data_IF_391601820333
#
_entry.id   IF_391601820333
#
_cell.length_a   1.000
_cell.length_b   1.000
_cell.length_c   1.000
_cell.angle_alpha   90.00
_cell.angle_beta   90.00
_cell.angle_gamma   90.00
#
_symmetry.space_group_name_H-M   'P 1'
#
loop_
_entity.id
_entity.type
_entity.pdbx_description
1 polymer ?
#
# COMPACT_ATOMS: atom_id res chain seq x y z
N UNK A 1 -32.90 20.54 35.05
CA UNK A 1 -32.86 19.55 34.19
C UNK A 1 -32.77 18.28 34.90
N UNK A 2 -34.50 17.90 34.85
CA UNK A 2 -35.36 16.61 35.56
C UNK A 2 -34.60 14.98 34.33
N UNK A 3 -34.50 14.29 35.19
CA UNK A 3 -34.35 13.26 35.24
C UNK A 3 -35.43 12.30 35.12
N UNK A 4 -35.89 12.26 33.89
CA UNK A 4 -37.08 11.74 33.21
C UNK A 4 -37.26 10.23 33.71
N UNK A 5 -37.43 9.18 34.47
CA UNK A 5 -37.63 7.91 34.50
C UNK A 5 -37.73 6.97 33.25
N UNK A 6 -37.26 6.51 32.84
CA UNK A 6 -37.89 6.06 31.46
C UNK A 6 -39.09 4.81 31.74
N UNK A 7 -40.05 4.80 30.73
CA UNK A 7 -41.21 3.92 30.86
C UNK A 7 -40.82 2.76 30.67
N UNK A 8 -41.75 1.82 32.05
CA UNK A 8 -41.44 0.60 32.14
C UNK A 8 -41.82 -0.18 30.63
N UNK A 9 -41.11 -0.54 29.26
CA UNK A 9 -41.71 -1.74 28.72
C UNK A 9 -41.03 -0.84 27.16
N UNK A 10 -40.67 0.39 27.52
CA UNK A 10 -40.11 0.83 25.86
C UNK A 10 -38.73 0.37 25.79
N UNK A 11 -38.58 -0.51 25.31
CA UNK A 11 -37.09 -0.93 24.25
C UNK A 11 -36.65 0.34 22.99
N UNK A 12 -36.17 0.99 23.12
CA UNK A 12 -35.31 1.66 22.02
C UNK A 12 -35.09 0.61 20.90
N UNK A 13 -35.46 0.90 19.83
CA UNK A 13 -35.11 -0.02 18.61
C UNK A 13 -35.44 -1.50 18.87
N UNK A 14 -35.99 -2.22 17.70
CA UNK A 14 -36.55 -3.47 17.38
C UNK A 14 -35.57 -4.44 17.82
N UNK A 15 -34.18 -4.56 18.12
CA UNK A 15 -33.27 -4.76 18.57
C UNK A 15 -31.73 -3.91 20.10
N UNK A 16 -32.02 -5.10 20.68
CA UNK A 16 -31.24 -4.75 21.39
C UNK A 16 -29.52 -4.99 21.63
N UNK A 17 -28.66 -3.67 21.16
CA UNK A 17 -27.55 -3.81 20.55
C UNK A 17 -26.74 -3.64 21.91
N UNK A 18 -27.13 -2.82 23.04
CA UNK A 18 -26.34 -2.59 24.24
C UNK A 18 -26.07 -4.05 25.21
N UNK A 19 -27.24 -4.60 25.34
CA UNK A 19 -27.21 -5.80 25.67
C UNK A 19 -26.46 -6.78 25.23
N UNK A 20 -25.94 -7.01 24.10
CA UNK A 20 -24.94 -7.76 23.33
C UNK A 20 -23.05 -7.44 23.41
N UNK A 21 -23.18 -5.81 23.46
CA UNK A 21 -22.31 -5.49 23.41
C UNK A 21 -20.67 -6.30 23.90
N UNK A 22 -21.39 -7.42 25.50
CA UNK A 22 -19.92 -7.91 25.81
C UNK A 22 -19.53 -9.32 24.85
N UNK A 23 -20.26 -9.75 23.87
CA UNK A 23 -20.29 -10.71 23.02
C UNK A 23 -19.55 -10.09 21.80
N UNK A 24 -20.24 -9.02 21.49
CA UNK A 24 -19.67 -8.47 19.77
C UNK A 24 -18.29 -7.81 20.41
N UNK A 25 -18.22 -7.69 21.21
CA UNK A 25 -16.71 -7.23 22.16
C UNK A 25 -15.49 -7.98 22.18
N UNK A 26 -15.84 -9.18 22.77
CA UNK A 26 -14.99 -10.07 22.90
C UNK A 26 -14.96 -11.04 21.88
N UNK A 27 -15.90 -10.84 20.67
CA UNK A 27 -15.41 -11.15 19.49
C UNK A 27 -14.21 -10.39 19.00
N UNK A 28 -14.51 -9.45 18.95
CA UNK A 28 -13.57 -7.93 18.45
C UNK A 28 -12.53 -8.28 18.90
N UNK A 29 -12.01 -8.45 20.36
CA UNK A 29 -10.80 -8.74 20.98
C UNK A 29 -10.50 -9.89 20.46
N UNK A 30 -10.68 -10.90 20.48
CA UNK A 30 -10.49 -12.28 19.66
C UNK A 30 -9.76 -11.88 18.01
N UNK A 31 -10.55 -11.19 17.16
CA UNK A 31 -9.90 -11.24 16.04
C UNK A 31 -8.78 -10.18 15.90
N UNK A 32 -8.90 -9.36 16.92
CA UNK A 32 -8.01 -8.16 17.01
C UNK A 32 -6.33 -9.24 17.16
N UNK A 33 -6.44 -10.26 18.12
CA UNK A 33 -5.42 -10.62 18.95
C UNK A 33 -5.16 -11.36 18.15
N UNK A 34 -6.00 -12.37 16.96
CA UNK A 34 -5.55 -13.11 15.94
C UNK A 34 -4.91 -12.51 14.63
N UNK A 35 -4.88 -11.11 14.67
CA UNK A 35 -4.99 -10.03 13.35
C UNK A 35 -3.17 -9.45 13.74
N UNK A 36 -3.02 -9.68 14.97
CA UNK A 36 -1.33 -8.89 15.35
C UNK A 36 -1.16 -10.14 15.20
N UNK A 37 -0.94 -11.18 16.00
CA UNK A 37 -0.37 -12.42 16.02
C UNK A 37 -0.18 -12.65 14.57
N UNK A 38 -0.72 -12.83 13.63
CA UNK A 38 -0.79 -13.28 12.36
C UNK A 38 0.11 -12.43 11.64
N UNK A 39 0.09 -11.16 11.73
CA UNK A 39 1.32 -9.56 11.52
C UNK A 39 2.62 -10.18 11.57
N UNK A 40 2.95 -10.58 13.21
CA UNK A 40 4.11 -11.03 13.84
C UNK A 40 4.67 -12.40 13.38
N UNK A 41 3.99 -13.19 12.91
CA UNK A 41 4.09 -14.48 12.35
C UNK A 41 4.52 -14.68 10.82
N UNK A 42 3.92 -13.83 10.11
CA UNK A 42 4.09 -13.47 8.38
C UNK A 42 4.54 -12.98 8.16
N UNK A 43 5.06 -11.48 9.23
CA UNK A 43 5.60 -10.64 8.69
C UNK A 43 4.12 -9.15 8.09
N UNK A 44 5.02 -8.11 7.75
CA UNK A 44 4.27 -7.09 7.17
C UNK A 44 4.77 -6.84 5.33
N UNK A 45 4.14 -7.08 4.70
CA UNK A 45 4.56 -6.87 3.07
C UNK A 45 5.19 -4.84 3.14
N UNK A 46 5.94 -4.76 3.86
CA UNK A 46 6.50 -3.22 3.40
C UNK A 46 6.30 -2.63 2.21
N UNK A 47 5.58 -1.57 1.73
CA UNK A 47 5.91 -0.80 0.57
C UNK A 47 7.12 0.34 0.26
N UNK A 48 7.60 0.14 -1.23
CA UNK A 48 8.49 1.33 -1.33
C UNK A 48 8.54 1.92 -0.23
N UNK A 49 8.24 2.96 0.24
CA UNK A 49 7.87 4.02 0.98
C UNK A 49 9.08 3.73 2.57
N UNK A 50 8.78 2.47 2.68
CA UNK A 50 9.65 1.68 3.86
C UNK A 50 10.80 0.95 3.68
N UNK A 51 10.72 0.41 2.28
CA UNK A 51 11.82 -0.07 1.76
C UNK A 51 13.70 0.33 1.68
N UNK A 52 12.58 1.81 1.48
CA UNK A 52 13.94 2.69 0.35
C UNK A 52 13.82 2.31 -0.64
N UNK A 53 14.36 3.64 -1.62
CA UNK A 53 14.46 3.04 -3.20
C UNK A 53 14.71 4.67 -4.21
N UNK A 54 14.23 4.60 -5.11
CA UNK A 54 14.56 5.53 -6.24
C UNK A 54 13.44 5.67 -6.97
N UNK A 55 13.17 7.11 -6.65
CA UNK A 55 12.10 7.88 -7.72
C UNK A 55 11.97 8.40 -9.00
N UNK A 56 11.54 7.72 -9.94
CA UNK A 56 11.81 9.02 -10.98
C UNK A 56 10.78 9.24 -11.80
N UNK A 57 10.62 10.48 -11.76
CA UNK A 57 9.72 11.09 -13.20
C UNK A 57 9.81 11.22 -14.67
N UNK A 58 9.02 10.42 -15.06
CA UNK A 58 9.06 10.60 -16.30
C UNK A 58 7.84 11.02 -16.75
N UNK A 59 8.07 11.96 -18.37
CA UNK A 59 7.15 12.54 -19.24
C UNK A 59 7.14 11.86 -20.49
N UNK A 60 5.76 10.96 -20.87
CA UNK A 60 5.94 10.44 -22.01
C UNK A 60 5.66 11.74 -23.44
N UNK A 61 6.11 11.47 -24.68
CA UNK A 61 6.01 12.55 -25.84
C UNK A 61 4.19 12.07 -25.98
N UNK A 62 3.75 11.14 -26.03
CA UNK A 62 2.45 10.48 -26.62
C UNK A 62 1.49 10.24 -24.97
N UNK A 63 0.19 10.19 -25.44
CA UNK A 63 -0.93 10.04 -24.31
C UNK A 63 -0.67 8.59 -23.73
N UNK A 64 0.21 8.22 -23.03
CA UNK A 64 0.30 6.67 -22.19
C UNK A 64 -0.51 6.47 -21.19
N UNK A 65 -1.59 4.90 -21.23
CA UNK A 65 -1.97 4.40 -20.36
C UNK A 65 -1.38 4.05 -19.14
N UNK A 66 -1.63 4.43 -17.38
CA UNK A 66 -0.81 3.76 -16.51
C UNK A 66 -0.83 2.41 -15.97
N UNK A 67 -1.86 1.90 -16.84
CA UNK A 67 -0.91 0.01 -17.11
C UNK A 67 -0.63 -0.32 -17.58
N UNK A 68 -0.30 0.32 -19.19
CA UNK A 68 0.48 0.02 -19.75
C UNK A 68 2.44 0.37 -19.08
N UNK A 69 2.63 1.36 -18.64
CA UNK A 69 3.89 1.75 -18.38
C UNK A 69 3.89 0.97 -16.79
N UNK A 70 3.02 0.43 -15.96
CA UNK A 70 2.93 -0.38 -14.68
C UNK A 70 3.31 -1.97 -15.48
N UNK A 71 2.98 -2.76 -16.14
CA UNK A 71 2.64 -3.76 -16.97
C UNK A 71 4.38 -4.23 -16.84
N UNK A 72 5.13 -2.85 -17.83
CA UNK A 72 5.98 -2.95 -18.39
C UNK A 72 7.14 -2.79 -17.53
N UNK A 73 6.70 -1.95 -16.58
CA UNK A 73 7.95 -1.95 -15.57
C UNK A 73 7.93 -2.76 -14.69
N UNK A 74 7.01 -4.00 -14.41
CA UNK A 74 7.21 -5.11 -13.38
C UNK A 74 7.89 -6.23 -14.48
N UNK A 75 7.93 -6.51 -15.66
CA UNK A 75 8.44 -7.57 -16.43
C UNK A 75 10.14 -6.84 -16.15
N UNK A 76 10.32 -5.68 -15.72
CA UNK A 76 11.76 -5.49 -15.87
C UNK A 76 12.64 -6.62 -14.98
N UNK A 77 11.84 -6.80 -13.87
CA UNK A 77 12.59 -7.99 -13.06
C UNK A 77 13.64 -7.01 -11.99
N UNK A 78 12.63 -5.66 -11.80
CA UNK A 78 13.07 -4.42 -10.45
C UNK A 78 12.39 -4.97 -9.21
N UNK A 79 12.16 -5.67 -8.73
CA UNK A 79 11.20 -6.47 -7.43
C UNK A 79 9.87 -5.36 -7.44
N UNK A 80 9.36 -4.88 -6.22
CA UNK A 80 8.47 -3.80 -5.92
C UNK A 80 8.63 -3.03 -6.86
N UNK A 81 7.90 -2.59 -7.66
CA UNK A 81 7.88 -1.19 -8.57
C UNK A 81 6.33 -0.47 -8.62
N UNK A 82 6.40 0.66 -7.65
CA UNK A 82 4.94 1.67 -7.86
C UNK A 82 5.00 3.07 -9.12
N UNK A 83 3.71 2.41 -9.74
CA UNK A 83 3.69 3.66 -10.65
C UNK A 83 2.64 4.36 -10.19
N UNK A 84 2.66 5.83 -10.61
CA UNK A 84 1.81 6.95 -9.81
C UNK A 84 1.33 7.93 -11.06
N UNK A 85 0.63 8.38 -11.33
CA UNK A 85 0.25 9.42 -12.55
C UNK A 85 0.66 10.92 -11.84
N UNK A 86 0.92 11.83 -12.20
CA UNK A 86 1.45 12.81 -12.26
C UNK A 86 1.81 14.12 -13.02
N UNK A 87 0.81 14.99 -12.48
CA UNK A 87 0.24 16.26 -13.10
C UNK A 87 -0.60 15.89 -14.46
N UNK A 88 0.04 16.25 -16.04
CA UNK A 88 -0.65 15.60 -17.05
C UNK A 88 -1.29 13.97 -17.25
N UNK A 89 -1.75 13.84 -18.19
CA UNK A 89 -2.09 12.36 -18.73
C UNK A 89 -0.78 11.53 -19.70
N UNK A 90 0.65 12.29 -19.20
CA UNK A 90 1.33 11.23 -19.81
C UNK A 90 2.57 11.17 -19.11
N UNK A 91 2.35 11.90 -17.89
CA UNK A 91 2.90 12.24 -16.99
C UNK A 91 2.98 11.35 -15.79
N UNK A 92 4.12 10.54 -15.25
CA UNK A 92 4.33 9.24 -14.46
C UNK A 92 5.47 9.57 -13.30
N UNK A 93 4.66 9.16 -11.92
CA UNK A 93 6.11 8.77 -11.01
C UNK A 93 6.61 7.43 -10.96
N UNK A 94 7.49 6.95 -11.11
CA UNK A 94 7.76 5.63 -10.86
C UNK A 94 8.50 5.25 -9.97
N UNK A 95 8.35 4.42 -8.96
CA UNK A 95 9.27 4.30 -7.76
C UNK A 95 10.13 2.86 -7.56
N UNK A 96 10.92 2.55 -7.22
CA UNK A 96 11.29 1.25 -7.45
C UNK A 96 12.49 1.16 -6.54
N UNK A 97 12.59 -0.75 -6.05
CA UNK A 97 13.83 -0.81 -5.02
C UNK A 97 14.90 -1.28 -6.13
N UNK A 98 16.06 0.01 -5.57
CA UNK A 98 17.29 -0.83 -5.97
C UNK A 98 17.68 -2.06 -5.85
N UNK A 99 18.37 -2.79 -6.29
CA UNK A 99 18.63 -4.03 -5.42
C UNK A 99 19.64 -3.90 -4.32
N UNK A 100 19.71 -4.66 -2.94
CA UNK A 100 20.69 -3.92 -2.32
C UNK A 100 22.25 -5.24 -2.94
N UNK A 101 23.30 -4.42 -2.32
CA UNK A 101 24.44 -4.26 -2.46
C UNK A 101 24.74 -5.03 -1.17
N UNK A 102 26.23 -5.70 -1.15
CA UNK A 102 27.25 -5.79 -0.27
C UNK A 102 27.73 -5.05 -0.04
N UNK A 103 27.79 -3.79 -0.83
CA UNK A 103 28.53 -2.57 -0.49
C UNK A 103 27.81 -1.58 -0.84
N UNK A 104 28.40 -0.36 -0.79
CA UNK A 104 27.90 1.01 -1.29
C UNK A 104 28.08 1.34 -2.85
N UNK A 105 29.22 0.75 -3.09
CA UNK A 105 29.65 0.64 -4.47
C UNK A 105 28.93 -0.07 -5.07
N UNK A 106 28.85 -1.33 -5.34
CA UNK A 106 27.78 -2.34 -5.68
C UNK A 106 26.09 -1.90 -5.84
N UNK A 107 25.80 -1.63 -4.62
CA UNK A 107 24.15 -0.83 -4.60
C UNK A 107 24.14 0.25 -5.67
N UNK A 108 25.26 1.38 -5.74
CA UNK A 108 25.08 2.01 -6.86
C UNK A 108 25.27 1.47 -8.41
N UNK A 109 25.75 0.50 -8.27
CA UNK A 109 26.36 -0.59 -10.09
C UNK A 109 24.64 -1.23 -10.57
N UNK A 110 24.01 -1.60 -9.56
CA UNK A 110 23.08 -2.35 -9.44
C UNK A 110 21.74 -0.88 -9.41
N UNK A 111 21.63 0.18 -9.14
CA UNK A 111 20.93 1.10 -9.04
C UNK A 111 21.05 1.80 -10.54
N UNK A 112 21.66 1.83 -10.92
CA UNK A 112 22.63 2.53 -12.36
C UNK A 112 21.66 1.67 -13.71
N UNK A 113 21.77 -0.02 -13.74
CA UNK A 113 21.92 -0.54 -14.15
C UNK A 113 19.95 -0.98 -14.17
N UNK A 114 19.60 -0.63 -13.36
CA UNK A 114 18.18 -0.95 -12.65
C UNK A 114 17.03 0.82 -13.95
N UNK A 115 18.10 2.08 -13.35
CA UNK A 115 18.00 2.82 -14.15
C UNK A 115 18.02 2.50 -15.67
N UNK A 116 19.00 1.81 -16.00
CA UNK A 116 19.22 1.70 -17.90
C UNK A 116 17.96 1.11 -18.55
N UNK A 117 17.85 -0.13 -17.38
CA UNK A 117 16.55 -1.18 -18.07
C UNK A 117 15.11 0.03 -17.95
N UNK A 118 14.89 1.02 -17.08
CA UNK A 118 13.58 1.43 -17.08
C UNK A 118 13.47 2.69 -18.66
N UNK A 119 14.79 2.92 -18.64
CA UNK A 119 14.93 4.02 -19.86
C UNK A 119 14.99 3.53 -20.86
N UNK A 120 15.64 1.84 -20.91
CA UNK A 120 15.65 1.69 -22.27
C UNK A 120 13.80 0.78 -22.81
N UNK A 121 13.00 0.83 -21.47
CA UNK A 121 12.00 -0.31 -21.79
C UNK A 121 10.99 0.94 -22.26
N UNK A 122 10.58 2.05 -21.41
CA UNK A 122 9.81 3.31 -21.56
C UNK A 122 10.33 4.25 -22.13
N UNK A 123 11.06 5.00 -22.96
CA UNK A 123 11.49 5.41 -24.14
C UNK A 123 11.57 5.11 -25.10
N UNK A 124 11.13 4.02 -25.33
CA UNK A 124 11.27 3.03 -26.83
C UNK A 124 9.59 3.46 -27.61
#
# INVERSE_FOLDING_TARGET
MQNRPTPPGESFGKYDFVGKVGIFGGISLILTIFSIGYLLIHGVTWGIDFKGGTEMQVKFAEATHIDQVRKTTENLGLGEVGVQSFGDQNEYIIRFQGHEGKTDKETNELLNESIAKLRSAIVT
#
